data_IF_613778749360
#
_entry.id   IF_613778749360
#
_cell.length_a   1.000
_cell.length_b   1.000
_cell.length_c   1.000
_cell.angle_alpha   90.00
_cell.angle_beta   90.00
_cell.angle_gamma   90.00
#
_symmetry.space_group_name_H-M   'P 1'
#
loop_
_entity.id
_entity.type
_entity.pdbx_description
1 polymer ?
#
# COMPACT_ATOMS: atom_id res chain seq x y z
N UNK A 1 16.28 29.40 -11.37
CA UNK A 1 15.45 29.09 -10.05
C UNK A 1 16.38 28.02 -9.19
N UNK A 2 15.74 28.48 -7.70
CA UNK A 2 16.35 27.96 -7.20
C UNK A 2 16.11 26.07 -7.05
N UNK A 3 17.07 25.43 -6.40
CA UNK A 3 16.68 23.74 -6.73
C UNK A 3 15.34 23.39 -5.92
N UNK A 4 14.75 23.77 -4.63
CA UNK A 4 14.30 23.69 -4.17
C UNK A 4 12.88 24.66 -4.56
N UNK A 5 12.56 25.37 -5.79
CA UNK A 5 11.24 25.60 -6.32
C UNK A 5 11.17 24.71 -7.46
N UNK A 6 11.82 23.98 -8.01
CA UNK A 6 11.91 22.91 -8.81
C UNK A 6 11.32 21.58 -8.08
N UNK A 7 11.31 21.14 -6.98
CA UNK A 7 10.51 19.78 -6.68
C UNK A 7 9.06 20.43 -5.80
N UNK A 8 8.79 21.43 -5.45
CA UNK A 8 7.53 21.75 -5.00
C UNK A 8 7.04 22.32 -6.65
N UNK A 9 7.38 22.98 -7.39
CA UNK A 9 6.47 23.27 -7.92
C UNK A 9 5.99 22.49 -8.92
N UNK A 10 6.81 21.51 -9.22
CA UNK A 10 6.30 20.17 -10.03
C UNK A 10 5.14 19.15 -9.50
N UNK A 11 5.15 19.12 -8.04
CA UNK A 11 4.40 18.37 -7.33
C UNK A 11 3.21 19.40 -6.87
N UNK A 12 3.33 20.92 -7.20
CA UNK A 12 2.19 21.26 -7.29
C UNK A 12 1.18 21.89 -8.59
N UNK A 13 1.95 21.23 -9.58
CA UNK A 13 1.93 21.19 -11.06
C UNK A 13 1.29 20.28 -11.45
N UNK A 14 1.48 19.27 -10.97
CA UNK A 14 0.79 17.26 -10.64
C UNK A 14 -0.65 17.71 -10.46
N UNK A 15 -1.21 18.47 -9.34
CA UNK A 15 -2.49 19.26 -9.46
C UNK A 15 -2.87 19.75 -10.20
N UNK A 16 -3.64 19.94 -11.39
CA UNK A 16 -3.84 20.45 -12.57
C UNK A 16 -4.99 21.51 -11.01
N UNK A 17 -4.46 22.29 -11.24
CA UNK A 17 -5.68 23.80 -10.33
C UNK A 17 -6.35 23.90 -11.56
N UNK A 18 -7.46 23.12 -11.85
CA UNK A 18 -8.93 23.85 -12.10
C UNK A 18 -9.60 24.00 -10.76
N UNK A 19 -9.42 25.20 -10.26
CA UNK A 19 -10.14 26.04 -9.30
C UNK A 19 -11.49 26.06 -9.90
N UNK A 20 -12.11 24.78 -9.44
CA UNK A 20 -13.75 24.63 -9.78
C UNK A 20 -13.75 25.36 -8.05
N UNK A 21 -15.30 26.18 -7.52
CA UNK A 21 -15.01 26.02 -5.99
C UNK A 21 -15.89 25.66 -5.30
N UNK A 22 -14.91 25.64 -3.89
CA UNK A 22 -15.62 24.32 -3.01
C UNK A 22 -16.95 24.41 -2.37
N UNK A 23 -17.35 23.24 -2.88
CA UNK A 23 -18.72 23.47 -2.49
C UNK A 23 -19.18 21.95 -2.74
N UNK A 24 -18.82 20.73 -1.59
CA UNK A 24 -19.27 19.96 -1.27
C UNK A 24 -19.06 19.54 0.52
N UNK A 25 -19.83 20.06 0.91
CA UNK A 25 -20.16 19.41 2.41
C UNK A 25 -21.28 18.12 1.54
N UNK A 26 -21.29 17.24 2.28
CA UNK A 26 -22.33 15.98 2.43
C UNK A 26 -23.81 16.78 2.09
N UNK A 27 -24.25 16.96 0.95
CA UNK A 27 -25.71 17.06 0.43
C UNK A 27 -25.71 15.77 0.28
N UNK A 28 -27.03 15.02 1.56
CA UNK A 28 -28.25 14.11 0.39
C UNK A 28 -28.50 14.54 -0.56
N UNK A 29 -28.68 13.54 -1.55
CA UNK A 29 -29.74 14.26 -2.89
C UNK A 29 -29.04 14.54 -3.99
N UNK A 30 -29.35 14.21 -4.60
CA UNK A 30 -29.41 14.51 -6.53
C UNK A 30 -28.48 15.34 -7.17
N UNK A 31 -27.11 14.99 -7.43
CA UNK A 31 -26.28 14.89 -9.05
C UNK A 31 -25.79 13.48 -9.13
N UNK A 32 -26.18 12.40 -9.04
CA UNK A 32 -25.42 11.12 -9.75
C UNK A 32 -24.39 11.61 -11.19
N UNK A 33 -23.48 11.53 -11.28
CA UNK A 33 -22.58 11.31 -12.16
C UNK A 33 -23.35 9.09 -12.51
N UNK A 34 -23.53 8.71 -13.36
CA UNK A 34 -24.26 7.41 -13.78
C UNK A 34 -23.40 6.74 -13.20
N UNK A 35 -23.42 5.77 -12.03
CA UNK A 35 -22.18 4.97 -11.54
C UNK A 35 -22.29 3.92 -11.91
N UNK A 36 -22.89 3.57 -12.89
CA UNK A 36 -23.07 1.70 -13.69
C UNK A 36 -21.66 0.97 -13.91
N UNK A 37 -20.58 1.93 -14.43
CA UNK A 37 -19.32 1.67 -14.86
C UNK A 37 -17.73 1.61 -14.02
N UNK A 38 -18.46 2.57 -12.82
CA UNK A 38 -17.22 2.84 -11.93
C UNK A 38 -17.25 1.65 -10.71
N UNK A 39 -17.95 0.76 -10.90
CA UNK A 39 -18.50 0.21 -9.04
C UNK A 39 -17.16 -1.11 -8.76
N UNK A 40 -16.24 -1.66 -9.81
CA UNK A 40 -15.66 -2.73 -10.40
C UNK A 40 -14.75 -2.80 -10.44
N UNK A 41 -13.56 -3.13 -9.70
CA UNK A 41 -12.32 -3.75 -9.78
C UNK A 41 -12.14 -4.34 -11.29
N UNK A 42 -11.55 -3.88 -12.57
CA UNK A 42 -11.27 -5.30 -13.29
C UNK A 42 -10.45 -6.34 -12.75
N UNK A 43 -10.84 -7.47 -12.88
CA UNK A 43 -10.45 -8.41 -12.67
C UNK A 43 -9.61 -9.92 -13.66
N UNK A 44 -8.81 -10.05 -13.53
CA UNK A 44 -8.03 -11.29 -14.06
C UNK A 44 -7.30 -12.06 -13.14
N UNK A 45 -7.58 -13.71 -14.06
CA UNK A 45 -6.96 -14.75 -14.07
C UNK A 45 -5.50 -14.89 -14.72
N UNK A 46 -4.49 -15.29 -14.30
CA UNK A 46 -3.20 -15.29 -15.27
C UNK A 46 -2.14 -16.63 -14.14
N UNK A 47 -1.67 -17.30 -14.88
CA UNK A 47 -0.97 -18.60 -14.72
C UNK A 47 0.41 -18.57 -15.35
N UNK A 48 1.22 -19.00 -14.94
CA UNK A 48 2.85 -19.86 -15.66
C UNK A 48 3.97 -19.60 -14.95
N UNK A 49 4.95 -19.12 -15.18
CA UNK A 49 6.32 -18.75 -14.79
C UNK A 49 5.95 -17.21 -14.22
N UNK A 50 6.86 -16.79 -13.85
CA UNK A 50 6.89 -15.40 -13.35
C UNK A 50 6.89 -14.63 -14.34
N UNK A 51 7.37 -14.53 -15.09
CA UNK A 51 7.81 -14.02 -16.37
C UNK A 51 6.12 -13.76 -17.12
N UNK A 52 5.78 -15.26 -17.53
CA UNK A 52 4.73 -15.57 -18.49
C UNK A 52 3.48 -14.45 -17.18
N UNK A 53 3.20 -14.55 -16.34
CA UNK A 53 2.38 -13.90 -15.49
C UNK A 53 2.24 -12.82 -15.62
N UNK A 54 3.65 -11.73 -15.38
CA UNK A 54 4.19 -10.63 -15.31
C UNK A 54 3.19 -10.23 -16.98
N UNK A 55 3.75 -11.19 -17.70
CA UNK A 55 3.40 -10.48 -19.51
C UNK A 55 1.84 -10.54 -19.90
N UNK A 56 1.18 -12.08 -19.34
CA UNK A 56 0.07 -11.68 -19.26
C UNK A 56 -0.96 -10.69 -18.54
N UNK A 57 -0.67 -9.60 -17.09
CA UNK A 57 -0.69 -8.91 -16.61
C UNK A 57 -0.65 -7.24 -17.82
N UNK A 58 0.66 -7.63 -18.08
CA UNK A 58 1.34 -6.22 -18.81
C UNK A 58 0.04 -5.91 -20.33
N UNK A 59 -0.10 -7.40 -20.55
CA UNK A 59 -0.58 -7.33 -22.06
C UNK A 59 -1.96 -6.91 -21.77
N UNK A 60 -2.98 -7.73 -20.54
CA UNK A 60 -4.04 -7.07 -20.13
C UNK A 60 -4.36 -5.48 -20.02
N UNK A 61 -3.53 -5.11 -18.78
CA UNK A 61 -3.92 -3.85 -18.61
C UNK A 61 -2.76 -2.90 -19.05
N UNK A 62 -2.07 -2.78 -20.29
CA UNK A 62 -1.64 -1.97 -20.95
C UNK A 62 -1.81 -0.48 -20.92
N UNK A 63 -3.39 -0.28 -20.83
CA UNK A 63 -3.81 1.13 -21.08
C UNK A 63 -3.88 1.45 -19.65
N UNK A 64 -4.16 0.64 -18.70
CA UNK A 64 -3.97 0.89 -16.95
C UNK A 64 -2.90 1.29 -16.68
N UNK A 65 -1.98 0.97 -17.13
CA UNK A 65 -0.08 0.85 -16.49
C UNK A 65 0.21 2.25 -17.42
N UNK A 66 -0.47 2.71 -18.60
CA UNK A 66 -0.20 3.49 -19.63
C UNK A 66 -0.87 5.09 -18.58
N UNK A 67 -1.83 4.89 -18.45
CA UNK A 67 -2.99 5.58 -17.95
C UNK A 67 -2.45 6.23 -16.51
N UNK A 68 -2.38 5.25 -15.60
CA UNK A 68 -1.69 5.86 -14.11
C UNK A 68 -0.60 6.40 -14.37
N UNK A 69 0.59 6.07 -14.92
CA UNK A 69 1.79 6.74 -15.65
C UNK A 69 1.86 7.71 -15.98
N UNK A 70 0.42 8.55 -16.95
CA UNK A 70 0.36 9.45 -17.27
C UNK A 70 -0.34 10.21 -15.89
N UNK A 71 -0.97 10.14 -15.46
CA UNK A 71 -1.62 10.75 -13.92
C UNK A 71 -1.01 11.30 -13.25
N UNK A 72 0.26 10.85 -13.16
CA UNK A 72 1.72 11.53 -11.80
C UNK A 72 3.06 11.61 -12.93
N UNK A 73 2.53 11.79 -14.23
CA UNK A 73 3.59 11.93 -15.24
C UNK A 73 4.59 12.93 -14.69
N UNK A 74 4.68 13.99 -14.18
CA UNK A 74 5.21 15.68 -13.86
C UNK A 74 6.39 14.90 -12.53
N UNK A 75 5.70 13.42 -11.46
CA UNK A 75 5.74 13.36 -10.71
C UNK A 75 6.93 12.24 -11.19
N UNK A 76 6.78 11.46 -12.03
CA UNK A 76 8.45 10.44 -12.71
C UNK A 76 8.56 10.89 -13.30
N UNK A 77 8.73 12.46 -13.79
CA UNK A 77 9.78 13.07 -14.68
C UNK A 77 10.60 13.33 -13.41
N UNK A 78 10.62 13.70 -12.50
CA UNK A 78 10.95 14.15 -11.49
C UNK A 78 11.61 12.86 -10.89
N UNK A 79 11.31 12.00 -10.78
CA UNK A 79 12.47 10.69 -10.13
C UNK A 79 13.35 10.51 -11.32
N UNK A 80 12.78 10.43 -12.70
CA UNK A 80 13.49 10.00 -13.90
C UNK A 80 14.77 11.20 -13.67
N UNK A 81 14.96 12.53 -13.46
CA UNK A 81 15.76 13.41 -13.47
C UNK A 81 16.49 12.97 -12.21
N UNK A 82 16.20 12.83 -11.12
CA UNK A 82 16.69 12.02 -10.06
C UNK A 82 18.18 10.96 -10.58
N UNK A 83 17.13 10.32 -10.55
CA UNK A 83 18.39 8.88 -11.41
C UNK A 83 19.00 9.09 -13.01
N UNK A 84 18.67 9.87 -13.52
CA UNK A 84 19.93 10.52 -14.82
C UNK A 84 20.74 11.42 -14.08
N UNK A 85 20.19 12.07 -12.79
CA UNK A 85 21.74 12.86 -12.15
C UNK A 85 22.63 11.94 -11.54
N UNK A 86 22.55 10.99 -10.85
CA UNK A 86 23.37 9.40 -10.65
C UNK A 86 22.73 8.29 -10.42
N UNK A 87 22.72 7.54 -11.96
CA UNK A 87 22.11 6.21 -12.06
C UNK A 87 22.79 5.20 -10.81
N UNK A 88 24.34 5.33 -10.77
CA UNK A 88 24.68 4.33 -9.63
C UNK A 88 24.40 4.53 -8.21
N UNK A 89 23.84 6.35 -8.03
CA UNK A 89 23.00 6.07 -6.66
C UNK A 89 21.71 5.81 -6.48
N UNK A 90 20.53 6.10 -7.35
CA UNK A 90 19.74 5.95 -7.49
C UNK A 90 18.85 4.79 -8.22
N UNK A 91 19.34 4.23 -9.08
CA UNK A 91 18.75 2.97 -9.39
C UNK A 91 19.84 1.60 -9.64
N UNK A 92 20.96 1.61 -9.89
CA UNK A 92 22.08 0.46 -10.12
C UNK A 92 21.33 0.02 -8.76
N UNK A 93 21.67 -0.16 -7.58
CA UNK A 93 21.93 -0.71 -6.46
C UNK A 93 20.48 -1.12 -5.83
N UNK A 94 19.49 -0.59 -6.37
CA UNK A 94 18.29 -0.95 -6.15
C UNK A 94 18.05 -2.61 -7.15
N UNK A 95 18.33 -2.30 -8.63
CA UNK A 95 18.36 -3.47 -9.69
C UNK A 95 18.96 -4.69 -8.83
N UNK A 96 20.39 -4.33 -8.54
CA UNK A 96 21.35 -5.08 -8.03
C UNK A 96 20.96 -5.89 -6.64
N UNK A 97 20.18 -5.68 -5.97
CA UNK A 97 19.82 -5.95 -4.77
C UNK A 97 18.16 -6.79 -5.25
N UNK A 98 17.76 -6.67 -6.17
CA UNK A 98 16.54 -6.83 -6.69
C UNK A 98 16.69 -8.69 -7.79
N UNK A 99 17.70 -8.43 -8.17
CA UNK A 99 18.26 -9.39 -8.96
C UNK A 99 19.14 -10.45 -8.18
N UNK A 100 19.70 -10.39 -7.09
CA UNK A 100 20.45 -11.18 -6.17
C UNK A 100 19.75 -11.61 -5.19
N UNK A 101 18.26 -10.72 -4.79
CA UNK A 101 17.64 -11.82 -3.76
C UNK A 101 16.32 -11.96 -4.02
N UNK A 102 15.62 -11.49 -5.34
CA UNK A 102 14.78 -11.23 -5.61
C UNK A 102 14.40 -12.08 -7.32
N UNK A 103 15.37 -12.76 -8.13
CA UNK A 103 15.49 -12.76 -9.50
C UNK A 103 14.09 -13.03 -10.18
N UNK A 104 12.93 -14.04 -10.15
CA UNK A 104 11.95 -14.36 -9.58
C UNK A 104 10.93 -13.36 -10.18
N UNK A 105 11.05 -12.60 -9.47
CA UNK A 105 10.11 -11.30 -9.17
C UNK A 105 10.93 -9.62 -10.48
N UNK A 106 12.16 -10.18 -10.73
CA UNK A 106 12.81 -8.97 -11.78
C UNK A 106 11.77 -9.82 -12.75
N UNK A 107 12.16 -11.14 -13.33
CA UNK A 107 11.20 -11.51 -14.34
C UNK A 107 10.04 -11.43 -14.63
N UNK A 108 9.30 -11.40 -13.44
CA UNK A 108 7.75 -10.62 -13.37
C UNK A 108 7.43 -9.54 -13.98
N UNK A 109 8.31 -8.49 -13.36
CA UNK A 109 8.57 -7.50 -13.78
C UNK A 109 8.82 -7.23 -15.66
N UNK A 110 9.97 -7.80 -15.83
CA UNK A 110 10.39 -8.08 -17.28
C UNK A 110 8.53 -8.32 -17.93
N UNK A 111 8.42 -9.12 -17.81
CA UNK A 111 7.45 -9.75 -18.03
C UNK A 111 5.66 -8.91 -18.09
N UNK A 112 5.90 -8.07 -17.04
CA UNK A 112 4.75 -6.38 -17.18
C UNK A 112 5.31 -5.68 -18.48
N UNK A 113 6.92 -5.53 -18.08
CA UNK A 113 7.29 -4.46 -19.63
C UNK A 113 7.01 -5.44 -20.31
N UNK A 114 7.15 -6.23 -20.93
CA UNK A 114 7.12 -6.70 -22.55
C UNK A 114 5.53 -6.63 -22.80
N UNK A 115 4.87 -7.40 -21.61
CA UNK A 115 3.30 -7.07 -22.23
C UNK A 115 2.72 -6.40 -22.16
N UNK A 116 2.89 -4.98 -21.47
CA UNK A 116 2.69 -3.54 -21.93
C UNK A 116 3.39 -3.04 -22.97
N UNK A 117 4.60 -3.10 -23.48
CA UNK A 117 5.37 -2.38 -24.59
C UNK A 117 6.32 -1.68 -24.21
N UNK A 118 6.01 -1.55 -22.64
CA UNK A 118 7.33 -0.79 -22.05
C UNK A 118 8.73 -1.08 -21.48
N UNK A 119 10.01 -0.77 -21.70
CA UNK A 119 10.91 -0.96 -20.98
C UNK A 119 10.97 -1.33 -19.66
N UNK A 120 11.31 -2.52 -19.63
CA UNK A 120 11.58 -2.73 -18.20
C UNK A 120 12.07 -1.54 -16.93
N UNK A 121 13.21 -0.81 -17.25
CA UNK A 121 13.55 0.23 -16.91
C UNK A 121 12.69 1.25 -16.19
N UNK A 122 11.50 1.67 -17.24
CA UNK A 122 10.22 2.22 -17.29
C UNK A 122 9.46 1.82 -16.27
N UNK A 123 9.23 0.48 -16.21
CA UNK A 123 8.23 -0.52 -15.27
C UNK A 123 9.15 -0.57 -13.60
N UNK A 124 10.57 -0.69 -13.61
CA UNK A 124 11.16 -0.75 -12.33
C UNK A 124 11.16 0.15 -11.54
N UNK A 125 11.69 1.37 -12.52
CA UNK A 125 11.37 2.67 -11.64
C UNK A 125 9.75 3.21 -11.14
N UNK A 126 9.12 2.70 -11.89
CA UNK A 126 7.46 2.78 -11.05
C UNK A 126 7.55 1.94 -9.76
N UNK A 127 8.27 1.08 -9.63
CA UNK A 127 8.70 -0.22 -8.38
C UNK A 127 9.45 0.76 -7.64
N UNK A 128 10.11 1.71 -7.61
CA UNK A 128 11.37 1.87 -6.77
C UNK A 128 11.15 2.95 -6.71
N UNK A 129 9.85 4.11 -7.08
CA UNK A 129 9.79 5.78 -6.87
C UNK A 129 9.98 5.91 -5.50
N UNK A 130 9.41 4.93 -4.90
CA UNK A 130 9.52 6.11 -2.96
C UNK A 130 11.11 5.83 -2.95
N UNK A 131 11.52 4.95 -3.39
CA UNK A 131 13.09 4.35 -2.25
C UNK A 131 13.80 5.54 -3.04
N UNK A 132 13.78 5.91 -4.70
CA UNK A 132 14.44 7.31 -5.09
C UNK A 132 14.08 8.54 -4.39
N UNK A 133 13.08 8.82 -4.54
CA UNK A 133 12.70 10.32 -3.43
C UNK A 133 12.86 10.03 -2.12
N UNK A 134 13.10 9.42 -1.50
CA UNK A 134 13.54 9.04 -0.33
C UNK A 134 15.17 9.10 0.16
N UNK A 135 15.80 8.53 -0.33
CA UNK A 135 17.32 8.42 -0.88
C UNK A 135 17.60 9.91 -0.82
N UNK A 136 17.24 10.27 -2.21
CA UNK A 136 17.17 11.83 -2.57
C UNK A 136 16.89 13.02 -1.53
N UNK A 137 16.15 12.78 -0.62
CA UNK A 137 15.60 13.71 0.12
C UNK A 137 16.60 13.36 1.61
N UNK A 138 17.04 12.43 1.75
CA UNK A 138 18.24 11.93 2.76
C UNK A 138 19.67 12.96 2.54
N UNK A 139 20.11 12.01 0.63
CA UNK A 139 21.29 12.99 1.00
C UNK A 139 21.34 14.62 0.61
N UNK A 140 19.74 14.95 0.34
CA UNK A 140 20.06 16.59 0.24
C UNK A 140 19.47 17.14 1.55
N UNK A 141 19.13 16.65 2.64
CA UNK A 141 19.37 17.40 3.87
C UNK A 141 17.68 17.67 3.72
N UNK A 142 16.63 17.42 2.85
CA UNK A 142 15.42 18.07 2.73
C UNK A 142 14.25 17.66 3.89
N UNK A 143 14.07 18.16 5.32
CA UNK A 143 13.80 17.89 5.68
C UNK A 143 11.96 18.02 5.93
N UNK A 144 11.87 18.88 5.12
CA UNK A 144 10.12 18.31 4.91
C UNK A 144 9.62 17.81 3.80
N UNK A 145 9.25 16.29 4.69
CA UNK A 145 8.17 15.87 3.67
C UNK A 145 6.86 16.25 3.35
N UNK A 146 6.56 16.48 2.31
CA UNK A 146 5.36 17.12 2.02
C UNK A 146 5.25 16.04 0.57
N UNK A 147 5.55 15.00 0.59
CA UNK A 147 4.26 14.06 0.10
C UNK A 147 3.05 14.37 0.81
N UNK A 148 2.25 14.74 0.24
CA UNK A 148 0.68 15.27 1.01
C UNK A 148 0.50 14.76 2.04
N UNK A 149 0.68 15.54 2.92
CA UNK A 149 0.12 14.93 4.35
C UNK A 149 -0.72 14.03 4.62
N UNK A 150 -1.61 13.39 3.75
CA UNK A 150 -2.94 12.21 3.62
C UNK A 150 -2.41 11.21 2.48
N UNK A 151 -1.27 10.94 2.14
CA UNK A 151 -1.05 9.95 1.22
C UNK A 151 -0.39 9.00 2.60
N UNK A 152 -0.97 7.68 2.25
CA UNK A 152 -0.85 7.02 3.58
C UNK A 152 -1.59 5.30 3.82
N UNK A 153 -1.57 5.37 4.47
CA UNK A 153 -2.83 3.72 4.93
C UNK A 153 -3.06 3.72 6.86
N UNK A 154 -4.37 3.04 6.54
CA UNK A 154 -5.00 2.94 8.41
C UNK A 154 -5.24 1.56 8.76
N UNK A 155 -4.87 1.09 9.51
CA UNK A 155 -4.82 -0.65 9.55
C UNK A 155 -5.52 -0.50 11.14
N UNK A 156 -6.43 -1.74 11.10
CA UNK A 156 -6.92 -1.55 12.53
C UNK A 156 -6.89 -3.79 12.57
N UNK A 157 -6.32 -4.30 13.24
CA UNK A 157 -6.43 -5.81 13.55
C UNK A 157 -7.08 -5.79 14.47
N UNK A 158 -7.59 -6.89 14.59
CA UNK A 158 -7.86 -7.63 16.33
C UNK A 158 -8.15 -8.74 16.32
N UNK A 159 -7.61 -9.41 17.49
CA UNK A 159 -7.39 -10.97 17.84
C UNK A 159 -8.47 -10.74 18.81
N UNK A 160 -9.08 -11.53 19.51
CA UNK A 160 -9.56 -12.11 21.14
C UNK A 160 -10.76 -12.92 21.08
N UNK A 161 -10.60 -13.79 22.03
CA UNK A 161 -11.61 -14.89 21.95
C UNK A 161 -12.37 -15.45 20.62
N UNK A 162 -11.41 -15.94 20.23
CA UNK A 162 -11.78 -16.60 18.49
C UNK A 162 -12.18 -16.14 17.62
N UNK A 163 -12.58 -14.27 17.89
CA UNK A 163 -12.44 -13.65 16.49
C UNK A 163 -11.07 -12.96 16.46
N UNK A 164 -10.71 -12.81 14.78
CA UNK A 164 -9.89 -12.16 14.72
C UNK A 164 -10.37 -11.47 13.19
N UNK A 165 -10.17 -9.90 12.61
CA UNK A 165 -10.08 -9.62 11.93
C UNK A 165 -9.24 -8.60 11.80
N UNK A 166 -8.47 -8.18 10.45
CA UNK A 166 -8.05 -7.33 9.63
C UNK A 166 -8.81 -6.49 8.93
N UNK A 167 -8.65 -5.22 9.04
CA UNK A 167 -8.93 -4.05 8.17
C UNK A 167 -7.86 -3.06 7.78
N UNK A 168 -8.14 -2.85 6.26
CA UNK A 168 -7.12 -1.51 5.52
C UNK A 168 -7.61 -0.47 4.69
N UNK A 169 -7.43 0.36 5.26
CA UNK A 169 -7.15 1.67 3.90
C UNK A 169 -6.36 2.00 3.59
N UNK A 170 -6.46 2.18 2.36
CA UNK A 170 -4.76 2.45 0.83
C UNK A 170 -5.88 3.65 0.54
N UNK A 171 -4.66 4.68 1.19
CA UNK A 171 -4.59 6.31 0.91
C UNK A 171 -3.63 6.18 -0.23
N UNK A 172 -3.98 6.90 -1.29
CA UNK A 172 -2.55 7.10 -2.34
C UNK A 172 -3.05 8.47 -3.46
N UNK A 173 -2.70 8.61 -4.34
CA UNK A 173 -2.91 9.81 -5.21
C UNK A 173 -4.89 9.37 -5.73
N UNK A 174 -5.48 10.43 -5.70
CA UNK A 174 -6.99 10.27 -6.28
C UNK A 174 -6.93 9.33 -7.47
N UNK A 175 -6.16 10.36 -8.37
CA UNK A 175 -5.68 9.96 -9.38
C UNK A 175 -5.43 8.27 -10.15
N UNK A 176 -5.22 7.73 -8.91
CA UNK A 176 -5.33 5.88 -9.45
C UNK A 176 -6.49 5.51 -9.34
N UNK A 177 -7.32 5.78 -8.55
CA UNK A 177 -8.91 5.12 -8.21
C UNK A 177 -9.60 4.53 -9.19
N UNK A 178 -9.15 5.10 -10.47
CA UNK A 178 -9.74 4.32 -11.95
C UNK A 178 -8.65 3.00 -12.43
N UNK A 179 -7.68 3.06 -12.00
CA UNK A 179 -6.48 2.10 -12.35
C UNK A 179 -5.99 1.19 -11.15
N UNK A 180 -6.81 0.76 -9.96
CA UNK A 180 -6.82 -0.35 -9.38
C UNK A 180 -7.43 -1.42 -9.91
N UNK A 181 -7.12 -2.99 -10.32
CA UNK A 181 -7.31 -3.96 -10.00
C UNK A 181 -7.12 -5.34 -9.59
N UNK A 182 -8.25 -6.38 -9.71
CA UNK A 182 -7.99 -7.60 -8.69
C UNK A 182 -6.94 -8.22 -9.98
N UNK A 183 -6.54 -9.23 -9.08
CA UNK A 183 -5.51 -10.22 -9.80
C UNK A 183 -5.73 -11.35 -8.94
N UNK A 184 -5.87 -12.40 -9.88
CA UNK A 184 -5.58 -13.84 -9.32
C UNK A 184 -4.57 -14.80 -9.72
N UNK A 185 -3.40 -15.20 -9.22
CA UNK A 185 -2.13 -15.17 -10.30
C UNK A 185 -1.88 -16.63 -9.24
N UNK A 186 -1.45 -17.91 -10.20
CA UNK A 186 -0.77 -18.82 -10.20
C UNK A 186 0.39 -18.70 -11.21
N UNK A 187 1.14 -18.67 -10.07
CA UNK A 187 3.09 -18.84 -10.62
C UNK A 187 2.85 -20.89 -10.19
N UNK A 188 3.53 -21.41 -10.79
CA UNK A 188 3.96 -22.42 -11.09
C UNK A 188 5.00 -22.73 -9.86
N UNK A 189 4.71 -23.31 -8.87
CA UNK A 189 5.17 -24.01 -7.74
C UNK A 189 4.98 -22.97 -6.82
N UNK A 190 3.93 -22.48 -6.54
CA UNK A 190 3.58 -21.26 -5.70
C UNK A 190 2.10 -21.28 -5.16
N UNK A 191 1.87 -20.67 -4.43
CA UNK A 191 0.35 -20.44 -3.52
C UNK A 191 -0.29 -20.06 -4.80
N UNK A 192 -1.84 -19.44 -5.00
CA UNK A 192 -2.63 -19.24 -5.71
C UNK A 192 -2.35 -17.79 -4.64
N UNK A 193 -2.35 -16.91 -5.81
CA UNK A 193 -2.18 -15.50 -4.62
C UNK A 193 -3.51 -15.08 -5.17
N UNK A 194 -4.66 -14.17 -4.43
CA UNK A 194 -5.74 -12.96 -4.84
C UNK A 194 -5.21 -11.94 -4.29
N UNK A 195 -4.88 -10.74 -5.26
CA UNK A 195 -4.70 -9.61 -4.88
C UNK A 195 -5.46 -8.26 -5.69
N UNK A 196 -5.36 -7.36 -4.60
CA UNK A 196 -5.20 -5.39 -5.43
C UNK A 196 -4.16 -5.46 -5.79
N UNK A 197 -3.68 -4.95 -7.04
CA UNK A 197 -2.43 -3.98 -7.74
C UNK A 197 -2.73 -2.75 -8.11
N UNK A 198 -1.71 -2.18 -8.08
CA UNK A 198 -1.57 -1.13 -9.05
C UNK A 198 -0.76 -1.16 -10.21
N UNK A 199 -1.46 -0.28 -11.26
CA UNK A 199 -1.32 -0.74 -12.84
C UNK A 199 0.52 -0.66 -13.02
N UNK A 200 1.06 -2.13 -13.45
CA UNK A 200 2.60 -1.76 -13.63
C UNK A 200 3.48 -1.85 -12.38
N UNK A 201 3.14 -1.85 -11.12
CA UNK A 201 3.91 -1.96 -10.04
C UNK A 201 4.03 -4.09 -9.85
N UNK A 202 4.77 -4.51 -8.98
CA UNK A 202 4.51 -5.86 -8.66
C UNK A 202 3.40 -6.11 -7.78
N UNK A 203 2.35 -7.33 -7.71
CA UNK A 203 1.36 -7.08 -7.27
C UNK A 203 1.62 -7.96 -5.69
N UNK A 204 1.08 -7.57 -4.73
CA UNK A 204 1.32 -7.42 -3.12
C UNK A 204 1.25 -6.39 -2.59
N UNK A 205 1.44 -5.03 -3.19
CA UNK A 205 1.55 -3.72 -2.10
C UNK A 205 -0.09 -3.56 -1.38
N UNK A 206 -0.63 -3.16 -2.22
CA UNK A 206 -2.54 -3.13 -1.82
C UNK A 206 -2.82 -4.63 -0.89
N UNK A 207 -3.85 -4.65 -0.11
CA UNK A 207 -4.33 -6.28 0.37
C UNK A 207 -4.29 -7.08 -0.39
N UNK A 208 -4.11 -8.31 -0.33
CA UNK A 208 -4.00 -9.70 -0.79
C UNK A 208 -3.82 -10.52 0.17
N UNK A 209 -4.28 -12.04 -0.24
CA UNK A 209 -4.65 -13.45 0.10
C UNK A 209 -4.08 -14.44 -0.78
N UNK A 210 -3.74 -15.85 0.31
CA UNK A 210 -3.12 -16.81 -0.97
C UNK A 210 -3.90 -17.62 -0.57
N UNK A 211 -3.76 -18.90 -1.37
CA UNK A 211 -4.48 -20.26 -0.89
C UNK A 211 -4.14 -20.90 0.07
N UNK A 212 -2.51 -20.79 0.81
CA UNK A 212 -1.91 -21.03 1.95
C UNK A 212 -3.12 -20.68 3.41
N UNK A 213 -3.98 -19.78 2.62
CA UNK A 213 -4.35 -19.00 3.99
C UNK A 213 -3.93 -17.91 4.81
N UNK A 214 -2.89 -17.02 3.95
CA UNK A 214 -2.33 -16.28 4.61
C UNK A 214 -2.73 -14.34 3.67
N UNK A 215 -3.13 -14.03 4.88
CA UNK A 215 -3.54 -12.48 4.40
C UNK A 215 -2.80 -11.30 5.28
N UNK A 216 -2.77 -10.23 4.17
CA UNK A 216 -1.61 -9.30 4.46
C UNK A 216 -1.98 -7.96 3.93
N UNK A 217 -1.93 -6.58 4.42
CA UNK A 217 -2.16 -5.68 4.45
C UNK A 217 -0.86 -4.76 4.93
N UNK A 218 -0.30 -3.75 4.28
CA UNK A 218 1.07 -3.13 4.86
C UNK A 218 0.50 -1.55 4.98
N UNK A 219 1.37 -0.78 6.06
CA UNK A 219 1.59 0.10 5.89
C UNK A 219 2.87 1.02 5.45
N UNK A 220 2.67 2.13 4.90
CA UNK A 220 4.19 2.71 4.77
C UNK A 220 4.46 3.28 6.09
N UNK A 221 6.01 3.33 6.06
CA UNK A 221 6.20 3.65 7.24
C UNK A 221 7.47 4.92 6.52
N UNK A 222 6.68 6.47 6.91
CA UNK A 222 7.72 7.19 6.67
C UNK A 222 9.11 7.01 7.20
N UNK A 223 10.06 7.00 6.76
CA UNK A 223 11.28 6.88 7.34
C UNK A 223 12.35 7.20 6.38
N UNK A 224 13.42 8.29 6.73
CA UNK A 224 14.44 8.84 6.43
C UNK A 224 15.98 8.14 6.11
N UNK A 225 15.70 6.43 6.74
CA UNK A 225 17.40 5.87 6.05
C UNK A 225 16.37 4.80 5.24
N UNK A 226 17.18 4.96 4.05
CA UNK A 226 17.14 4.42 2.55
C UNK A 226 18.51 3.46 2.49
N UNK A 227 18.25 2.25 2.25
CA UNK A 227 19.57 1.77 1.92
C UNK A 227 19.56 0.57 0.52
N UNK A 228 21.04 0.79 0.50
CA UNK A 228 21.33 0.15 -1.11
C UNK A 228 20.49 -1.48 -1.28
N UNK A 229 19.57 -1.70 -1.14
CA UNK A 229 19.08 -2.89 -0.67
C UNK A 229 17.47 -3.43 -1.46
N UNK A 230 17.27 -4.00 -1.28
CA UNK A 230 15.85 -4.92 -1.96
C UNK A 230 15.06 -3.49 -1.64
N UNK A 231 14.05 -3.31 -2.81
CA UNK A 231 12.65 -2.14 -3.20
C UNK A 231 11.48 -2.99 -2.09
N UNK A 232 11.01 -1.95 -1.89
CA UNK A 232 9.74 -2.87 -1.01
C UNK A 232 8.71 -3.44 -1.62
N UNK A 233 8.32 -3.22 -2.67
CA UNK A 233 7.29 -4.29 -3.50
C UNK A 233 7.65 -5.64 -3.61
N UNK A 234 9.00 -5.97 -3.72
CA UNK A 234 9.39 -7.39 -3.81
C UNK A 234 9.02 -8.27 -2.29
N UNK A 235 8.94 -7.18 -1.11
CA UNK A 235 9.03 -7.75 0.30
C UNK A 235 7.27 -7.82 0.21
N UNK A 236 6.53 -7.15 -0.37
CA UNK A 236 4.90 -7.09 0.10
C UNK A 236 4.67 -9.04 -0.74
N UNK A 237 5.29 -8.76 -2.27
CA UNK A 237 5.08 -9.78 -2.85
C UNK A 237 5.58 -10.83 -2.28
N UNK A 238 7.13 -11.24 -1.79
CA UNK A 238 7.23 -12.35 -1.58
C UNK A 238 6.69 -12.87 0.14
N UNK A 239 5.72 -11.99 0.82
CA UNK A 239 4.83 -12.50 2.28
C UNK A 239 3.51 -13.49 1.40
N UNK A 240 3.22 -12.73 0.41
CA UNK A 240 2.15 -13.20 -1.04
C UNK A 240 2.51 -14.78 -1.10
N UNK A 241 3.70 -15.12 -1.37
CA UNK A 241 4.23 -16.80 -1.49
C UNK A 241 4.43 -17.35 -0.37
N UNK A 242 4.22 -16.96 0.59
CA UNK A 242 4.37 -17.96 1.76
C UNK A 242 3.50 -18.76 2.12
N UNK A 243 3.67 -20.11 2.59
CA UNK A 243 2.96 -21.47 2.74
C UNK A 243 2.47 -21.76 4.20
N UNK A 244 3.22 -20.62 5.20
CA UNK A 244 2.52 -21.22 6.46
C UNK A 244 2.52 -19.38 6.68
N UNK A 245 1.87 -19.19 8.22
CA UNK A 245 2.19 -17.90 9.34
C UNK A 245 3.41 -17.11 9.68
N UNK A 246 4.44 -18.68 9.78
CA UNK A 246 5.51 -18.14 10.28
C UNK A 246 6.27 -17.78 9.19
N UNK A 247 6.28 -18.46 7.53
CA UNK A 247 6.90 -18.14 6.99
C UNK A 247 6.79 -16.75 5.97
N UNK A 248 5.73 -16.10 6.69
CA UNK A 248 5.26 -15.07 5.89
C UNK A 248 5.68 -14.20 7.04
N UNK A 249 5.81 -14.30 8.00
CA UNK A 249 6.65 -13.43 8.96
C UNK A 249 7.61 -13.30 9.18
N UNK A 250 9.11 -14.51 8.66
CA UNK A 250 9.92 -14.11 8.33
C UNK A 250 10.19 -13.26 7.33
N UNK A 251 9.90 -13.82 5.93
CA UNK A 251 9.85 -12.68 5.07
C UNK A 251 10.07 -11.31 5.06
N UNK A 252 8.76 -11.02 6.06
CA UNK A 252 8.59 -9.65 6.51
C UNK A 252 9.80 -9.09 7.60
N UNK A 253 9.93 -10.10 8.12
CA UNK A 253 11.33 -9.35 8.56
C UNK A 253 12.92 -9.83 7.80
N UNK A 254 12.59 -9.82 6.46
CA UNK A 254 14.21 -9.79 5.81
C UNK A 254 14.83 -8.71 6.13
N UNK A 255 15.88 -8.66 6.64
CA UNK A 255 16.92 -7.55 6.90
C UNK A 255 17.27 -6.56 5.58
N UNK A 256 17.38 -7.29 4.53
CA UNK A 256 17.88 -7.00 3.39
C UNK A 256 16.42 -6.00 2.95
N UNK A 257 16.07 -5.25 3.20
CA UNK A 257 15.50 -4.30 2.90
C UNK A 257 15.80 -2.56 2.52
N UNK A 258 15.39 -1.82 1.63
CA UNK A 258 15.79 -0.53 1.43
C UNK A 258 15.72 0.54 2.51
N UNK A 259 13.78 0.34 2.53
CA UNK A 259 13.37 1.12 3.54
C UNK A 259 12.44 0.38 4.65
N UNK A 260 11.76 1.47 5.54
CA UNK A 260 10.86 1.09 6.68
C UNK A 260 9.26 0.32 6.07
N UNK A 261 8.86 -0.19 6.78
CA UNK A 261 7.40 -0.56 6.39
C UNK A 261 6.81 -1.09 7.47
N UNK A 262 5.82 -1.56 7.53
CA UNK A 262 4.73 -2.28 8.19
C UNK A 262 3.80 -3.56 7.81
N UNK A 263 4.36 -4.88 7.75
CA UNK A 263 3.09 -5.94 7.10
C UNK A 263 2.52 -6.32 8.77
N UNK A 264 1.07 -5.91 7.98
CA UNK A 264 -0.14 -7.01 9.28
C UNK A 264 -0.29 -8.12 8.16
N UNK A 265 0.11 -9.62 9.04
CA UNK A 265 0.01 -10.35 8.22
C UNK A 265 -0.60 -11.40 9.36
N UNK A 266 -1.83 -11.88 8.20
CA UNK A 266 -3.04 -13.12 9.31
C UNK A 266 -2.63 -14.57 9.10
N UNK A 267 -3.52 -15.55 9.44
CA UNK A 267 -3.38 -16.89 8.71
C UNK A 267 -5.22 -17.11 8.88
N UNK A 268 -5.63 -17.49 8.48
CA UNK A 268 -6.92 -18.07 8.55
C UNK A 268 -7.43 -19.44 8.57
N UNK A 269 -5.82 -19.92 8.47
CA UNK A 269 -5.85 -21.42 9.19
C UNK A 269 -5.64 -21.58 10.75
N UNK A 270 -4.86 -20.41 11.22
CA UNK A 270 -4.40 -20.58 12.32
C UNK A 270 -5.38 -19.32 13.80
N UNK A 271 -6.34 -18.59 12.67
CA UNK A 271 -6.96 -17.93 13.35
C UNK A 271 -6.34 -16.50 14.03
N UNK A 272 -4.69 -16.24 13.54
CA UNK A 272 -3.92 -15.47 14.43
C UNK A 272 -3.18 -14.10 13.38
N UNK A 273 -3.13 -13.24 13.84
CA UNK A 273 -2.62 -12.19 13.72
C UNK A 273 -1.39 -11.22 13.82
N UNK A 274 -0.39 -11.45 12.86
CA UNK A 274 1.18 -10.79 13.67
C UNK A 274 1.08 -9.50 12.50
N UNK A 275 1.39 -8.12 13.42
CA UNK A 275 2.00 -7.04 13.18
C UNK A 275 3.64 -7.21 12.89
N UNK A 276 4.58 -6.56 11.78
CA UNK A 276 5.86 -6.88 11.61
C UNK A 276 6.13 -4.72 11.53
N UNK A 277 6.67 -4.90 12.47
CA UNK A 277 7.47 -3.30 11.87
C UNK A 277 8.73 -3.79 11.38
N UNK A 278 9.25 -3.11 10.43
CA UNK A 278 10.76 -3.33 9.53
C UNK A 278 11.27 -2.17 9.21
N UNK A 279 12.70 -2.28 9.41
CA UNK A 279 13.46 -0.87 8.93
C UNK A 279 15.14 -1.78 8.27
N UNK A 280 15.69 -1.47 7.70
CA UNK A 280 17.23 -2.43 7.70
C UNK A 280 17.63 -2.38 8.72
N UNK A 281 18.27 -3.68 8.90
CA UNK A 281 18.92 -4.27 9.72
C UNK A 281 18.24 -4.55 11.04
N UNK A 282 16.82 -3.75 11.40
CA UNK A 282 16.18 -4.09 12.12
C UNK A 282 14.88 -3.95 12.26
N UNK A 283 13.85 -5.03 12.84
CA UNK A 283 12.50 -5.24 13.70
C UNK A 283 11.89 -5.90 14.74
N UNK A 284 10.74 -5.43 14.72
CA UNK A 284 10.29 -6.19 15.62
C UNK A 284 8.18 -6.65 15.73
N UNK A 285 8.34 -7.75 16.14
CA UNK A 285 6.97 -8.43 15.53
C UNK A 285 5.59 -8.31 16.87
N UNK A 286 4.84 -8.11 16.30
CA UNK A 286 3.35 -8.42 17.90
C UNK A 286 2.67 -9.43 17.14
N UNK A 287 2.20 -10.16 18.05
CA UNK A 287 1.26 -11.41 18.03
C UNK A 287 -0.17 -10.22 18.46
N UNK A 288 -1.35 -10.09 17.75
CA UNK A 288 -2.76 -9.36 18.15
C UNK A 288 -3.06 -10.05 19.08
N UNK A 289 -3.63 -9.46 20.27
CA UNK A 289 -4.33 -10.04 21.29
C UNK A 289 -5.26 -8.59 21.60
N UNK A 290 -6.18 -8.53 21.60
CA UNK A 290 -7.20 -7.41 21.45
C UNK A 290 -7.30 -6.44 19.87
N UNK A 291 -7.47 -5.03 20.16
CA UNK A 291 -6.90 -3.95 19.13
C UNK A 291 -5.27 -3.80 18.80
N UNK A 292 -4.95 -3.96 18.03
CA UNK A 292 -4.00 -2.96 17.16
C UNK A 292 -4.12 -1.90 15.97
N UNK A 293 -3.48 -1.05 16.25
CA UNK A 293 -3.75 -0.20 15.33
C UNK A 293 -2.73 0.33 14.89
N UNK A 294 -2.32 1.02 13.57
CA UNK A 294 -1.29 0.73 13.08
C UNK A 294 -1.58 2.28 11.56
N UNK A 295 -0.65 2.92 11.72
CA UNK A 295 -0.16 4.06 10.52
C UNK A 295 0.29 3.77 9.57
N UNK A 296 0.93 5.26 9.62
CA UNK A 296 2.93 5.62 8.56
C UNK A 296 3.86 5.52 9.80
N UNK A 297 4.08 5.51 10.91
CA UNK A 297 4.86 5.39 12.29
C UNK A 297 4.96 4.23 13.08
N UNK A 298 6.32 4.51 13.48
CA UNK A 298 6.32 3.54 14.44
C UNK A 298 6.07 3.69 15.74
N UNK A 299 5.26 2.27 16.02
CA UNK A 299 4.21 2.02 17.16
C UNK A 299 4.83 1.12 18.22
N UNK A 300 5.98 0.05 17.53
CA UNK A 300 6.55 -0.34 18.34
C UNK A 300 7.53 -0.33 19.05
N UNK A 301 7.86 -0.20 21.05
CA UNK A 301 8.45 0.22 21.59
C UNK A 301 9.97 0.21 20.97
N UNK A 302 10.70 -0.76 20.17
CA UNK A 302 11.96 -1.43 19.89
C UNK A 302 11.88 -0.57 18.41
N UNK A 303 11.03 0.34 17.97
CA UNK A 303 11.46 0.98 16.93
C UNK A 303 11.28 1.92 17.02
N UNK A 304 11.08 3.16 18.08
CA UNK A 304 11.23 4.00 18.13
C UNK A 304 12.39 5.05 18.17
N UNK A 305 13.39 4.05 18.50
CA UNK A 305 14.40 5.08 18.40
C UNK A 305 14.93 5.08 17.24
N UNK A 306 14.54 4.64 15.91
CA UNK A 306 14.23 4.90 14.45
C UNK A 306 14.22 6.13 14.26
N UNK A 307 14.47 7.36 13.99
CA UNK A 307 13.96 8.90 14.24
C UNK A 307 13.55 9.34 13.21
N UNK A 308 12.14 8.50 13.24
CA UNK A 308 11.11 9.68 12.61
C UNK A 308 10.66 11.09 13.81
N UNK A 309 10.53 12.17 13.03
CA UNK A 309 10.39 12.99 13.89
C UNK A 309 8.45 12.97 13.43
N UNK A 310 8.29 12.50 14.67
CA UNK A 310 6.35 12.52 14.69
C UNK A 310 5.72 13.74 14.39
N UNK A 311 6.02 14.93 14.96
CA UNK A 311 5.48 16.20 14.10
C UNK A 311 5.65 16.66 12.65
N UNK A 312 6.42 15.45 12.24
CA UNK A 312 6.70 15.70 10.68
C UNK A 312 5.37 14.76 10.19
N UNK A 313 4.53 14.30 10.65
CA UNK A 313 3.90 13.04 10.48
C UNK A 313 2.71 13.07 10.97
N UNK A 314 1.40 14.59 11.08
CA UNK A 314 0.82 14.83 11.45
C UNK A 314 -0.51 14.26 11.20
N UNK A 315 -0.64 13.93 10.16
CA UNK A 315 -2.11 12.92 9.49
C UNK A 315 -1.99 11.72 9.93
N UNK A 316 -0.94 11.09 9.99
CA UNK A 316 -0.54 9.62 10.82
C UNK A 316 -0.59 9.74 12.13
N UNK A 317 -0.48 10.54 13.07
CA UNK A 317 -0.42 10.48 14.32
C UNK A 317 -1.96 10.71 14.66
N UNK A 318 -2.68 11.67 14.07
CA UNK A 318 -4.13 12.10 14.26
C UNK A 318 -4.43 10.56 14.12
N UNK A 319 -4.64 9.93 12.64
CA UNK A 319 -5.48 9.43 12.45
C UNK A 319 -5.29 7.93 13.54
N UNK A 320 -3.69 7.62 13.76
CA UNK A 320 -3.77 6.48 14.55
C UNK A 320 -4.26 6.82 16.54
N UNK A 321 -4.47 8.19 16.99
CA UNK A 321 -5.16 8.26 17.79
C UNK A 321 -6.45 8.15 17.95
N UNK A 322 -7.01 8.43 16.78
CA UNK A 322 -8.35 8.14 16.46
C UNK A 322 -8.90 6.68 16.59
N UNK A 323 -8.12 6.00 15.75
CA UNK A 323 -8.23 4.85 15.37
C UNK A 323 -8.46 4.26 17.12
N UNK A 324 -7.20 4.58 17.88
CA UNK A 324 -7.12 4.03 18.93
C UNK A 324 -8.02 4.60 20.21
N UNK A 325 -8.41 5.75 20.04
CA UNK A 325 -9.75 5.79 20.69
C UNK A 325 -10.90 4.94 20.94
N UNK A 326 -10.93 5.23 19.40
CA UNK A 326 -12.18 4.32 19.03
C UNK A 326 -12.31 2.70 19.07
N UNK A 327 -10.80 2.28 19.34
CA UNK A 327 -11.18 0.48 19.31
C UNK A 327 -10.90 0.41 20.96
N UNK A 328 -10.21 1.30 21.64
CA UNK A 328 -10.74 1.47 23.38
C UNK A 328 -11.96 1.73 24.02
N UNK A 329 -13.12 1.82 23.61
CA UNK A 329 -14.03 1.64 23.57
C UNK A 329 -15.29 0.75 23.74
N UNK A 330 -14.04 -0.17 22.73
CA UNK A 330 -14.78 -1.79 22.58
C UNK A 330 -13.54 -2.71 23.25
N UNK A 331 -12.53 -2.60 23.88
CA UNK A 331 -11.84 -3.29 24.41
C UNK A 331 -12.08 -4.42 25.56
N UNK A 332 -13.17 -3.60 26.24
CA UNK A 332 -13.73 -4.49 26.92
C UNK A 332 -15.05 -5.04 26.79
N UNK A 333 -15.62 -5.02 25.62
CA UNK A 333 -16.45 -5.46 25.16
C UNK A 333 -16.67 -6.34 23.67
N UNK A 334 -15.91 -7.59 23.90
CA UNK A 334 -15.46 -8.37 23.01
C UNK A 334 -17.00 -8.95 22.35
N UNK A 335 -17.99 -9.35 22.66
CA UNK A 335 -18.92 -9.47 21.95
C UNK A 335 -19.34 -8.83 20.86
N UNK A 336 -19.19 -7.62 21.15
CA UNK A 336 -19.81 -6.08 20.19
C UNK A 336 -18.72 -5.85 18.93
N UNK A 337 -17.37 -6.74 19.26
CA UNK A 337 -16.97 -6.30 18.05
C UNK A 337 -16.86 -7.30 17.11
N UNK A 338 -16.98 -6.85 15.78
CA UNK A 338 -16.95 -7.88 14.64
C UNK A 338 -16.67 -6.66 13.34
N UNK A 339 -16.27 -7.45 12.22
CA UNK A 339 -15.46 -6.48 10.91
C UNK A 339 -16.48 -5.70 10.59
N UNK A 340 -17.64 -4.88 10.94
CA UNK A 340 -18.39 -3.86 10.49
C UNK A 340 -18.54 -2.96 11.20
N UNK A 341 -18.61 -3.36 12.85
CA UNK A 341 -17.92 -2.29 13.72
C UNK A 341 -16.26 -1.57 13.16
N UNK A 342 -15.50 -2.52 12.81
CA UNK A 342 -13.98 -2.37 12.87
C UNK A 342 -13.85 -1.09 11.57
N UNK A 343 -14.75 -1.44 10.67
CA UNK A 343 -14.78 -0.90 9.16
C UNK A 343 -15.46 0.80 9.42
N UNK A 344 -16.37 0.50 10.12
CA UNK A 344 -17.24 2.09 10.35
C UNK A 344 -15.91 2.66 11.24
N UNK A 345 -15.10 2.50 11.59
CA UNK A 345 -14.08 3.08 12.39
C UNK A 345 -13.30 3.91 11.19
N UNK A 346 -12.38 2.93 10.07
CA UNK A 346 -11.93 3.44 9.00
C UNK A 346 -13.14 4.02 8.14
N UNK A 347 -13.75 4.22 8.24
CA UNK A 347 -15.29 5.30 7.75
C UNK A 347 -15.43 6.41 7.98
N UNK A 348 -14.70 6.78 9.24
CA UNK A 348 -14.73 7.81 10.19
C UNK A 348 -14.75 9.25 9.20
N UNK A 349 -14.82 10.12 9.54
CA UNK A 349 -14.63 11.60 8.35
C UNK A 349 -14.42 12.68 9.59
N UNK A 350 -14.70 12.74 11.00
CA UNK A 350 -14.58 13.33 11.97
C UNK A 350 -12.73 13.89 12.43
N UNK A 351 -12.38 15.14 12.59
CA UNK A 351 -11.54 15.85 12.77
C UNK A 351 -10.58 16.31 11.23
N UNK A 352 -9.33 16.80 11.38
CA UNK A 352 -8.70 17.07 10.31
C UNK A 352 -7.83 16.14 9.68
N UNK A 353 -7.92 15.36 10.26
CA UNK A 353 -6.89 13.75 9.48
C UNK A 353 -7.93 12.91 9.58
N UNK A 354 -8.87 12.80 8.91
CA UNK A 354 -9.69 11.65 9.31
C UNK A 354 -9.22 10.35 8.56
N UNK A 355 -9.81 9.00 9.31
CA UNK A 355 -9.39 7.63 8.15
C UNK A 355 -9.67 7.31 6.91
N UNK A 356 -10.48 7.99 6.99
CA UNK A 356 -11.44 8.27 5.48
C UNK A 356 -11.44 8.90 4.80
N UNK A 357 -10.32 9.24 3.60
CA UNK A 357 -9.86 10.08 2.75
C UNK A 357 -10.56 10.52 1.61
N UNK A 358 -11.14 11.84 1.49
CA UNK A 358 -12.03 12.09 0.21
C UNK A 358 -11.10 13.49 -0.56
N UNK A 359 -10.57 12.88 -1.28
CA UNK A 359 -9.45 13.85 -2.49
C UNK A 359 -9.47 14.77 -1.55
N UNK A 360 -8.33 15.21 -0.43
CA UNK A 360 -7.60 15.74 0.19
C UNK A 360 -6.17 15.84 -0.05
N UNK A 361 -6.06 17.30 -0.61
CA UNK A 361 -4.55 17.46 -1.42
C UNK A 361 -4.17 16.61 -2.16
N UNK A 362 -5.64 15.82 -3.51
CA UNK A 362 -4.45 14.70 -4.20
C UNK A 362 -4.98 13.61 -3.80
N UNK A 363 -4.85 13.54 -2.50
CA UNK A 363 -5.27 12.04 -2.00
C UNK A 363 -6.44 11.62 -1.45
N UNK A 364 -7.00 10.28 -1.50
CA UNK A 364 -8.27 9.80 -1.44
C UNK A 364 -8.12 8.06 -1.05
N UNK A 365 -8.82 7.73 -0.14
CA UNK A 365 -9.14 6.38 0.53
C UNK A 365 -9.71 5.45 -1.21
N UNK A 366 -8.60 4.59 -1.70
CA UNK A 366 -8.63 4.11 -3.11
C UNK A 366 -9.39 2.55 -2.73
N UNK A 367 -8.96 2.45 -1.79
CA UNK A 367 -10.25 1.00 -1.18
C UNK A 367 -10.07 1.06 0.13
N UNK A 368 -10.95 -0.22 0.86
CA UNK A 368 -11.01 -0.53 2.06
C UNK A 368 -10.88 -2.00 1.71
N UNK A 369 -10.54 -2.88 2.71
CA UNK A 369 -10.41 -4.18 3.41
C UNK A 369 -10.85 -4.66 4.45
N UNK A 370 -11.54 -5.42 4.36
CA UNK A 370 -12.11 -6.19 5.76
C UNK A 370 -11.96 -8.06 5.62
N UNK A 371 -10.61 -8.58 6.05
CA UNK A 371 -10.20 -9.75 6.26
C UNK A 371 -11.23 -10.10 7.45
N UNK A 372 -12.27 -11.46 7.48
CA UNK A 372 -12.92 -12.29 8.29
C UNK A 372 -12.14 -13.90 8.75
N UNK A 373 -11.63 -13.75 9.90
CA UNK A 373 -10.66 -14.97 9.74
C UNK A 373 -11.88 -16.20 10.33
N UNK A 374 -12.86 -15.89 10.78
CA UNK A 374 -13.85 -16.92 11.35
C UNK A 374 -14.91 -17.71 9.87
N UNK A 375 -15.10 -16.95 8.72
CA UNK A 375 -15.59 -16.77 7.84
C UNK A 375 -14.51 -17.40 6.95
N UNK A 376 -13.54 -16.97 6.61
CA UNK A 376 -12.03 -17.24 5.94
C UNK A 376 -12.06 -16.54 4.57
N UNK A 377 -13.04 -14.93 4.52
CA UNK A 377 -13.51 -13.93 3.71
C UNK A 377 -13.16 -13.03 3.72
N UNK A 378 -12.92 -11.94 2.88
CA UNK A 378 -12.45 -10.86 2.01
C UNK A 378 -13.33 -9.96 1.60
N UNK A 379 -13.96 -8.97 2.78
CA UNK A 379 -14.91 -8.22 1.98
C UNK A 379 -14.06 -6.60 1.53
N UNK A 380 -13.90 -6.67 0.28
CA UNK A 380 -13.12 -5.38 -0.31
C UNK A 380 -14.23 -4.14 -1.05
N UNK A 381 -13.68 -3.27 -0.81
CA UNK A 381 -14.58 -2.05 -0.85
C UNK A 381 -14.10 -1.38 -1.74
N UNK A 382 -14.44 -0.78 -3.20
CA UNK A 382 -13.70 0.07 -4.11
C UNK A 382 -13.96 1.31 -3.68
N UNK A 383 -13.24 2.25 -3.51
CA UNK A 383 -13.21 3.34 -3.20
C UNK A 383 -13.45 3.61 -1.86
N UNK A 384 -13.86 4.87 -1.19
CA UNK A 384 -13.95 5.32 0.45
C UNK A 384 -15.16 4.08 0.74
N UNK A 385 -15.00 3.79 2.10
CA UNK A 385 -15.54 3.00 2.55
C UNK A 385 -16.90 3.61 2.79
N UNK A 386 -17.04 4.54 3.31
CA UNK A 386 -18.19 5.56 3.65
C UNK A 386 -19.31 5.44 2.16
N UNK A 387 -18.84 5.23 0.87
CA UNK A 387 -19.30 5.51 -0.21
C UNK A 387 -19.67 4.45 -1.01
N UNK A 388 -19.01 3.43 -0.91
CA UNK A 388 -19.12 1.83 -1.62
C UNK A 388 -19.94 0.62 -1.10
N UNK A 389 -20.83 -0.06 -2.08
CA UNK A 389 -20.75 -1.08 -1.69
C UNK A 389 -19.98 -2.14 -1.58
N UNK A 390 -19.61 -3.20 -0.17
CA UNK A 390 -18.34 -4.19 -0.59
C UNK A 390 -18.52 -5.14 -1.47
N UNK A 391 -18.19 -6.12 -1.57
CA UNK A 391 -17.95 -7.08 -2.84
C UNK A 391 -17.03 -8.29 -1.19
N UNK A 392 -18.06 -9.18 -1.41
CA UNK A 392 -17.06 -10.55 -0.69
C UNK A 392 -16.62 -11.35 -2.26
N UNK A 393 -14.99 -11.30 -1.32
CA UNK A 393 -13.96 -11.99 -1.83
C UNK A 393 -14.01 -13.36 -1.25
N UNK A 394 -14.48 -14.56 -1.84
CA UNK A 394 -14.14 -15.79 -1.23
C UNK A 394 -12.99 -16.65 -1.95
N UNK A 395 -12.27 -17.25 -0.95
CA UNK A 395 -11.42 -18.11 -1.56
C UNK A 395 -11.89 -18.99 -2.77
#
# INVERSE_FOLDING_TARGET
MKRRDFLFGTAAAASGLVVLPSIWGCKKEDDQIPIESANQFKYLEVSGTNYEVGKQIGQYFSKEIMGSQLAIGDFLNSINQIIESSRETFYDPFLEAAQTHYPDYVDELQGIADGAGKSFENIFIGNIFMEVMYKYLELTGEKKYTLSGDLGCSSVAYSKNGKSFLTHNEDLFTSFINYLYLLKIKVTGKPEILTLSYPGLLPGIPPGMNEAGIVQSGNDICGLHIEDSVPMALHFRSVLDATSLDDAVERAKNPHRARTMTHNIGSFVENKIVSVEAAPNKNQSKIVDGFLVHTNHFVFSNMKDIIIDENSLPSSVSRFNKLTTMSNAYANKPSDVNGELISSFLSSHEGDFSPCVHDRAGASTLCHSVFDFQNKSWKLYFSNPCMSNSKIVNK
#
